data_IF_353357404735
#
_entry.id   IF_353357404735
#
_cell.length_a   1.000
_cell.length_b   1.000
_cell.length_c   1.000
_cell.angle_alpha   90.00
_cell.angle_beta   90.00
_cell.angle_gamma   90.00
#
_symmetry.space_group_name_H-M   'P 1'
#
loop_
_entity.id
_entity.type
_entity.pdbx_description
1 polymer ?
#
# COMPACT_ATOMS: atom_id res chain seq x y z
N UNK A 1 -49.16 32.76 -12.29
CA UNK A 1 -47.61 32.71 -12.48
C UNK A 1 -47.03 31.45 -11.57
N UNK A 2 -46.45 30.40 -12.40
CA UNK A 2 -46.20 28.93 -11.64
C UNK A 2 -44.59 29.34 -11.49
N UNK A 3 -44.31 29.00 -10.07
CA UNK A 3 -42.91 29.37 -9.70
C UNK A 3 -42.30 27.91 -9.45
N UNK A 4 -41.31 27.35 -10.75
CA UNK A 4 -40.59 26.39 -10.54
C UNK A 4 -39.74 26.17 -10.06
N UNK A 5 -39.96 25.49 -8.63
CA UNK A 5 -39.00 25.01 -7.18
C UNK A 5 -37.87 24.47 -8.52
N UNK A 6 -36.62 24.75 -8.63
CA UNK A 6 -35.61 23.85 -8.71
C UNK A 6 -34.73 23.06 -7.27
N UNK A 7 -35.74 21.80 -7.18
CA UNK A 7 -34.90 21.26 -6.48
C UNK A 7 -33.41 20.99 -6.71
N UNK A 8 -32.01 21.35 -6.30
CA UNK A 8 -30.81 21.02 -6.47
C UNK A 8 -30.66 19.89 -5.70
N UNK A 9 -31.00 18.22 -5.89
CA UNK A 9 -30.42 17.18 -5.12
C UNK A 9 -29.05 17.27 -5.34
N UNK A 10 -28.35 18.12 -3.70
CA UNK A 10 -27.21 17.56 -3.41
C UNK A 10 -27.13 16.04 -3.45
N UNK A 11 -26.36 15.38 -4.49
CA UNK A 11 -26.28 14.07 -3.86
C UNK A 11 -24.87 14.35 -2.84
N UNK A 12 -24.42 13.64 -2.43
CA UNK A 12 -23.69 13.77 -1.46
C UNK A 12 -22.13 13.03 -2.47
N UNK A 13 -21.08 13.50 -2.90
CA UNK A 13 -19.78 12.97 -3.56
C UNK A 13 -19.45 12.02 -2.68
N UNK A 14 -20.05 10.73 -2.37
CA UNK A 14 -19.31 9.53 -1.79
C UNK A 14 -17.74 9.40 -2.40
N UNK A 15 -16.81 9.67 -1.26
CA UNK A 15 -15.70 9.32 -1.80
C UNK A 15 -15.84 7.81 -1.82
N UNK A 16 -15.49 6.88 -2.62
CA UNK A 16 -15.35 5.70 -2.80
C UNK A 16 -14.04 5.37 -2.56
N UNK A 17 -14.40 4.49 -1.47
CA UNK A 17 -13.00 3.97 -0.64
C UNK A 17 -13.39 2.35 -0.69
N UNK A 18 -12.33 2.14 -0.95
CA UNK A 18 -12.06 0.33 -0.93
C UNK A 18 -11.03 -0.64 -0.11
N UNK A 19 -11.63 -1.70 0.01
CA UNK A 19 -10.59 -2.63 0.39
C UNK A 19 -9.67 -3.43 -0.09
N UNK A 20 -8.35 -3.47 0.13
CA UNK A 20 -7.09 -3.56 -0.52
C UNK A 20 -7.24 -5.01 0.24
N UNK A 21 -6.98 -6.13 -0.53
CA UNK A 21 -6.42 -7.16 -0.31
C UNK A 21 -5.21 -7.83 -0.20
N UNK A 22 -4.04 -7.66 0.15
CA UNK A 22 -3.10 -7.71 -0.69
C UNK A 22 -2.38 -9.48 -0.05
N UNK A 23 -1.65 -10.06 -0.81
CA UNK A 23 -1.33 -11.73 -0.85
C UNK A 23 0.07 -10.97 -0.90
N UNK A 24 0.51 -11.65 -0.35
CA UNK A 24 2.30 -11.46 0.13
C UNK A 24 2.97 -12.26 -0.50
N UNK A 25 3.70 -12.89 -1.44
CA UNK A 25 4.55 -14.55 -1.75
C UNK A 25 6.00 -13.88 -2.01
N UNK A 26 6.61 -15.24 -1.22
CA UNK A 26 8.04 -15.36 -1.53
C UNK A 26 8.67 -14.83 0.14
N UNK A 27 7.88 -15.13 1.20
CA UNK A 27 8.19 -15.00 2.79
C UNK A 27 9.44 -15.91 3.11
N UNK A 28 10.77 -15.20 3.69
CA UNK A 28 11.91 -16.19 3.96
C UNK A 28 11.38 -17.05 5.22
N UNK A 29 10.81 -16.27 6.43
CA UNK A 29 10.90 -17.02 7.83
C UNK A 29 9.45 -16.11 8.21
N UNK A 30 9.43 -17.09 9.66
CA UNK A 30 8.35 -16.71 10.59
C UNK A 30 8.60 -15.19 11.29
N UNK A 31 9.84 -14.64 11.41
CA UNK A 31 9.91 -13.56 12.80
C UNK A 31 9.78 -12.49 12.34
N UNK A 32 8.96 -11.89 13.43
CA UNK A 32 8.71 -10.44 13.14
C UNK A 32 7.05 -10.34 12.26
N UNK A 33 6.56 -9.19 11.73
CA UNK A 33 5.84 -9.20 11.09
C UNK A 33 5.27 -8.55 9.66
N UNK A 34 4.73 -8.69 8.67
CA UNK A 34 4.61 -8.34 7.63
C UNK A 34 3.75 -6.85 7.52
N UNK A 35 3.91 -6.24 7.34
CA UNK A 35 3.48 -4.56 6.71
C UNK A 35 2.83 -4.35 5.98
N UNK A 36 2.02 -3.88 4.80
CA UNK A 36 1.60 -3.18 4.10
C UNK A 36 1.33 -1.55 4.27
N UNK A 37 1.91 -0.66 3.02
CA UNK A 37 1.75 0.18 3.25
C UNK A 37 1.18 1.11 1.94
N UNK A 38 0.14 1.57 2.24
CA UNK A 38 -0.66 2.76 0.72
C UNK A 38 -0.44 3.87 0.72
N UNK A 39 0.75 4.53 -0.25
CA UNK A 39 0.56 5.98 -0.76
C UNK A 39 -0.13 6.28 -1.69
N UNK A 40 -0.66 7.45 -1.05
CA UNK A 40 -1.65 8.55 -1.91
C UNK A 40 -0.27 9.48 -3.05
N UNK A 41 0.87 10.07 -2.40
CA UNK A 41 1.97 10.85 -2.94
C UNK A 41 3.10 10.26 -2.67
N UNK A 42 4.13 10.90 -3.52
CA UNK A 42 5.67 10.53 -3.41
C UNK A 42 6.24 10.96 -2.07
N UNK A 43 5.82 11.39 -1.02
CA UNK A 43 6.32 11.86 0.00
C UNK A 43 6.69 10.39 0.94
N UNK A 44 7.48 10.26 1.26
CA UNK A 44 7.62 8.93 1.80
C UNK A 44 7.94 7.68 1.67
N UNK A 45 7.37 7.51 0.47
CA UNK A 45 7.41 6.15 -0.79
C UNK A 45 8.98 5.89 -1.11
N UNK A 46 9.55 4.71 -0.95
CA UNK A 46 8.71 3.51 -0.07
C UNK A 46 8.17 3.24 1.07
N UNK A 47 9.18 3.69 2.13
CA UNK A 47 9.44 2.92 3.58
C UNK A 47 9.31 3.93 4.16
N UNK A 48 8.76 5.01 4.52
CA UNK A 48 8.24 5.80 5.71
C UNK A 48 7.19 5.07 6.25
N UNK A 49 7.15 4.72 6.97
CA UNK A 49 5.44 3.89 7.58
C UNK A 49 4.69 5.18 8.12
N UNK A 50 5.32 6.20 8.63
CA UNK A 50 4.43 6.61 9.01
C UNK A 50 3.66 8.06 8.20
N UNK A 51 4.28 7.79 6.72
CA UNK A 51 4.00 8.49 6.09
C UNK A 51 2.50 8.43 5.22
N UNK A 52 2.90 6.80 5.15
CA UNK A 52 1.74 6.19 4.42
C UNK A 52 0.18 7.03 5.04
N UNK A 53 -0.81 7.03 3.46
CA UNK A 53 -1.71 6.97 3.78
C UNK A 53 -2.87 6.09 4.57
N UNK A 54 -2.53 4.62 4.39
CA UNK A 54 -3.22 4.04 5.18
C UNK A 54 -1.76 2.56 5.05
N UNK A 55 -2.40 1.92 6.17
CA UNK A 55 -1.56 0.55 6.49
C UNK A 55 -2.19 -0.70 6.93
N UNK A 56 -1.50 -1.80 6.95
CA UNK A 56 -1.94 -2.91 7.82
C UNK A 56 -0.82 -3.54 7.98
N UNK A 57 -1.11 -4.75 9.34
CA UNK A 57 0.08 -5.59 9.37
C UNK A 57 -0.33 -6.95 9.79
N UNK A 58 0.15 -7.87 9.77
CA UNK A 58 0.02 -9.15 10.29
C UNK A 58 1.38 -10.00 10.45
N UNK A 59 1.32 -10.83 11.50
CA UNK A 59 2.12 -11.74 12.07
C UNK A 59 2.80 -12.58 10.60
N UNK A 60 4.30 -12.27 10.59
CA UNK A 60 5.02 -12.74 9.53
C UNK A 60 4.74 -14.90 9.63
N UNK A 61 4.89 -15.16 8.44
CA UNK A 61 4.55 -16.88 8.17
C UNK A 61 5.23 -17.33 6.75
N UNK A 62 6.65 -17.93 6.69
CA UNK A 62 7.12 -18.35 5.57
C UNK A 62 6.23 -18.81 4.56
N UNK A 63 6.33 -18.59 3.64
CA UNK A 63 5.79 -18.30 2.58
C UNK A 63 4.67 -17.38 1.80
N UNK A 64 3.64 -17.83 2.29
CA UNK A 64 2.13 -16.57 2.08
C UNK A 64 1.80 -16.00 3.04
N UNK A 65 1.36 -14.92 3.01
CA UNK A 65 0.11 -14.55 3.71
C UNK A 65 -0.56 -13.41 3.19
N UNK A 66 -1.70 -13.25 3.86
CA UNK A 66 -2.97 -12.51 3.10
C UNK A 66 -3.27 -11.20 4.32
N UNK A 67 -2.95 -9.75 3.57
CA UNK A 67 -3.30 -8.71 4.68
C UNK A 67 -4.50 -7.60 3.99
N UNK A 68 -5.47 -7.01 4.70
CA UNK A 68 -6.26 -6.29 4.05
C UNK A 68 -6.31 -4.83 4.67
N UNK A 69 -6.10 -3.83 3.60
CA UNK A 69 -5.72 -2.26 4.19
C UNK A 69 -6.88 -1.63 3.79
N UNK A 70 -7.76 -1.65 4.38
CA UNK A 70 -9.20 -0.88 4.57
C UNK A 70 -9.33 0.71 4.47
N UNK A 71 -10.24 1.10 3.44
CA UNK A 71 -10.65 2.69 3.56
C UNK A 71 -9.60 2.98 1.93
N UNK A 72 -9.18 2.27 1.98
CA UNK A 72 -7.67 3.44 0.71
C UNK A 72 -8.51 4.01 -0.34
N UNK A 73 -8.38 5.73 -0.93
CA UNK A 73 -9.45 6.56 -1.38
C UNK A 73 -8.98 5.77 -2.91
N UNK A 74 -9.81 5.27 -3.80
CA UNK A 74 -10.01 5.87 -5.53
C UNK A 74 -8.71 6.68 -5.69
N UNK A 75 -8.33 6.17 -6.84
CA UNK A 75 -7.10 6.50 -7.96
C UNK A 75 -5.91 5.72 -7.69
N UNK A 76 -5.02 6.56 -7.74
CA UNK A 76 -3.95 6.52 -7.86
C UNK A 76 -3.08 6.14 -6.52
N UNK A 77 -2.81 5.10 -6.63
CA UNK A 77 -2.20 4.39 -4.92
C UNK A 77 -0.45 3.82 -5.00
N UNK A 78 0.36 3.60 -4.55
CA UNK A 78 1.44 2.90 -4.54
C UNK A 78 1.59 1.63 -3.25
N UNK A 79 1.95 0.94 -3.98
CA UNK A 79 2.04 -0.13 -2.35
C UNK A 79 3.23 -0.40 -2.43
N UNK A 80 3.77 -0.61 -0.73
CA UNK A 80 5.24 -1.16 -0.79
C UNK A 80 4.60 -2.35 0.53
N UNK A 81 5.01 -2.94 0.64
CA UNK A 81 4.62 -4.44 1.69
C UNK A 81 6.84 -4.58 2.11
N UNK A 82 6.74 -4.78 3.50
CA UNK A 82 7.89 -4.58 4.04
C UNK A 82 7.86 -5.86 5.25
N UNK A 83 8.44 -6.86 5.56
CA UNK A 83 9.25 -7.71 6.20
C UNK A 83 9.85 -7.36 7.42
N UNK A 84 9.20 -6.50 8.38
CA UNK A 84 9.56 -6.33 9.52
C UNK A 84 10.10 -6.99 10.53
N UNK A 85 11.33 -7.99 10.37
CA UNK A 85 11.88 -9.17 10.96
C UNK A 85 12.36 -9.23 12.47
N UNK A 86 12.37 -7.69 12.83
CA UNK A 86 13.06 -7.32 14.33
C UNK A 86 12.06 -6.65 14.93
N UNK A 87 10.92 -6.19 14.11
CA UNK A 87 9.59 -5.61 15.07
C UNK A 87 10.26 -4.38 15.15
N UNK A 88 10.99 -3.69 14.96
CA UNK A 88 11.12 -2.05 15.28
C UNK A 88 10.45 -1.51 14.29
N UNK A 89 9.58 -1.33 13.50
CA UNK A 89 8.51 -0.74 12.51
C UNK A 89 9.56 -0.02 11.61
N UNK A 90 10.97 -0.29 11.13
CA UNK A 90 11.47 -0.09 10.08
C UNK A 90 12.50 -1.12 8.82
N UNK A 91 12.48 -0.27 7.78
CA UNK A 91 13.52 -1.09 6.79
C UNK A 91 14.62 -1.44 7.02
N UNK A 92 15.36 -2.23 7.65
CA UNK A 92 16.73 -2.15 8.22
C UNK A 92 17.27 -2.36 6.78
N UNK A 93 18.58 -1.56 6.76
CA UNK A 93 19.47 -1.03 5.46
C UNK A 93 20.73 -1.46 6.18
N UNK A 94 21.78 -1.52 4.94
CA UNK A 94 23.11 -1.88 5.59
C UNK A 94 23.37 -0.03 5.01
N UNK A 95 24.61 0.09 5.05
CA UNK A 95 25.67 1.38 4.72
C UNK A 95 25.62 1.78 3.47
N UNK A 96 25.18 1.05 2.24
CA UNK A 96 25.22 1.54 1.34
C UNK A 96 23.09 1.56 0.72
N UNK A 97 23.04 1.39 1.52
CA UNK A 97 21.01 1.54 1.63
C UNK A 97 20.73 0.24 1.21
N UNK A 98 21.08 -0.72 1.18
CA UNK A 98 20.42 -1.83 0.34
C UNK A 98 19.77 -2.62 1.58
N UNK A 99 18.70 -2.83 1.53
CA UNK A 99 17.41 -3.34 1.94
C UNK A 99 18.22 -5.21 2.98
N UNK A 100 18.08 -5.28 4.17
CA UNK A 100 18.26 -6.45 4.85
C UNK A 100 17.22 -6.93 5.21
N UNK A 101 16.12 -6.48 5.20
CA UNK A 101 14.77 -6.81 5.47
C UNK A 101 14.40 -7.34 3.74
N UNK A 102 13.16 -7.91 3.90
CA UNK A 102 12.59 -8.38 2.42
C UNK A 102 11.48 -6.84 2.34
N UNK A 103 11.41 -6.65 1.18
CA UNK A 103 10.32 -5.48 0.75
C UNK A 103 10.13 -5.79 -0.52
N UNK A 104 8.73 -5.68 -1.14
CA UNK A 104 8.22 -5.96 -2.19
C UNK A 104 7.32 -4.29 -2.67
N UNK A 105 7.17 -4.17 -4.15
CA UNK A 105 6.57 -2.85 -4.07
C UNK A 105 5.77 -3.08 -5.16
N UNK A 106 4.15 -2.43 -5.97
CA UNK A 106 3.61 -2.28 -7.00
C UNK A 106 4.65 -1.89 -7.69
N UNK A 107 4.54 -2.03 -9.03
CA UNK A 107 5.68 -1.50 -10.29
C UNK A 107 6.48 -2.57 -10.79
N UNK A 108 6.83 -1.89 -11.59
CA UNK A 108 8.05 -2.82 -12.46
C UNK A 108 9.55 -2.89 -11.53
N UNK A 109 10.09 -4.04 -11.27
CA UNK A 109 11.45 -3.37 -11.13
C UNK A 109 12.22 -2.60 -11.85
N UNK A 110 13.13 -2.19 -11.36
CA UNK A 110 13.77 -1.32 -12.43
C UNK A 110 15.52 -1.52 -12.26
N UNK A 111 16.10 -2.40 -12.77
CA UNK A 111 17.37 -2.90 -12.42
C UNK A 111 17.38 -2.86 -11.05
N UNK A 112 18.76 -2.36 -10.73
CA UNK A 112 19.09 -2.37 -9.27
C UNK A 112 18.35 -1.36 -7.91
N UNK A 113 17.72 -0.41 -8.32
CA UNK A 113 17.16 0.87 -7.86
C UNK A 113 15.14 0.39 -7.49
N UNK A 114 14.60 0.89 -6.18
CA UNK A 114 13.74 0.40 -6.41
C UNK A 114 12.60 1.62 -7.47
N UNK A 115 11.10 1.48 -7.43
CA UNK A 115 10.74 2.23 -8.72
C UNK A 115 10.30 3.44 -7.77
N UNK A 116 10.65 4.48 -8.10
CA UNK A 116 9.85 5.91 -7.85
C UNK A 116 8.13 5.76 -8.36
N UNK A 117 7.53 6.75 -6.68
CA UNK A 117 6.04 6.59 -6.51
C UNK A 117 5.42 6.75 -8.31
N UNK A 118 5.70 7.47 -8.82
CA UNK A 118 4.85 7.50 -10.43
C UNK A 118 5.27 6.58 -11.10
N UNK A 119 6.23 5.54 -11.32
CA UNK A 119 6.62 4.22 -11.46
C UNK A 119 5.48 3.07 -11.01
N UNK A 120 5.42 3.51 -9.95
CA UNK A 120 4.67 2.19 -8.64
C UNK A 120 3.01 2.46 -8.55
N UNK A 121 2.68 3.28 -8.84
CA UNK A 121 0.98 3.31 -9.18
C UNK A 121 0.71 2.49 -9.51
N UNK A 122 -1.06 2.49 -8.93
CA UNK A 122 -2.17 1.46 -9.38
C UNK A 122 -3.36 2.24 -9.90
N UNK A 123 -4.31 2.18 -10.30
CA UNK A 123 -5.36 2.57 -10.03
C UNK A 123 -6.25 1.55 -9.29
N UNK A 124 -6.87 2.33 -8.24
CA UNK A 124 -8.05 1.56 -7.86
C UNK A 124 -9.15 2.19 -7.80
N UNK A 125 -10.12 1.80 -8.37
CA UNK A 125 -12.08 1.65 -8.67
C UNK A 125 -12.48 0.76 -7.91
N UNK A 126 -13.25 -0.29 -7.34
CA UNK A 126 -13.05 -1.08 -6.51
C UNK A 126 -12.22 -1.81 -5.05
N UNK A 127 -12.89 -2.87 -4.65
CA UNK A 127 -12.14 -3.44 -3.66
C UNK A 127 -12.00 -4.69 -4.57
N UNK A 128 -9.87 -4.03 -4.45
CA UNK A 128 -9.61 -5.22 -5.10
C UNK A 128 -8.38 -6.07 -4.50
N UNK A 129 -7.90 -7.26 -5.40
CA UNK A 129 -6.86 -7.76 -4.66
C UNK A 129 -5.69 -8.20 -5.50
N UNK A 130 -4.72 -7.50 -4.85
CA UNK A 130 -3.27 -7.42 -5.52
C UNK A 130 -1.98 -8.64 -4.64
N UNK A 131 -1.95 -9.26 -5.26
CA UNK A 131 -0.01 -10.15 -5.29
C UNK A 131 1.17 -8.95 -5.27
N UNK A 132 2.11 -9.64 -4.49
CA UNK A 132 3.48 -8.97 -3.94
C UNK A 132 4.02 -9.93 -3.85
N UNK A 133 5.50 -9.89 -4.74
CA UNK A 133 6.52 -11.32 -4.26
C UNK A 133 6.92 -10.43 -3.62
#
# INVERSE_FOLDING_TARGET
MKRFALLFALFPLISQAADLTITVTGIRNDNGKIAALAFTQDQGFPDRVNQAFAQAQVNAQKGTVTLTIKNVPAGKVALTVLHDEDGDGKLRKNLLGIPQEGVGMTGKPLGNRAPKFQEAVIEIKDDEKKTIA
#
